data_IF_672613664093
#
_entry.id   IF_672613664093
#
_cell.length_a   1.000
_cell.length_b   1.000
_cell.length_c   1.000
_cell.angle_alpha   90.00
_cell.angle_beta   90.00
_cell.angle_gamma   90.00
#
_symmetry.space_group_name_H-M   'P 1'
#
loop_
_entity.id
_entity.type
_entity.pdbx_description
1 polymer ?
#
# COMPACT_ATOMS: atom_id res chain seq x y z
N UNK A 1 11.55 -13.44 33.18
CA UNK A 1 10.53 -12.68 32.32
C UNK A 1 11.07 -11.14 32.12
N UNK A 2 12.79 -10.68 31.90
CA UNK A 2 13.05 -9.77 31.53
C UNK A 2 12.63 -9.12 30.44
N UNK A 3 12.17 -10.17 29.35
CA UNK A 3 11.72 -9.55 27.94
C UNK A 3 10.91 -8.69 28.05
N UNK A 4 10.07 -8.97 28.56
CA UNK A 4 8.26 -8.43 28.66
C UNK A 4 8.11 -7.15 29.29
N UNK A 5 8.72 -7.44 30.25
CA UNK A 5 9.76 -5.82 31.43
C UNK A 5 10.29 -5.02 30.62
N UNK A 6 10.99 -5.08 29.56
CA UNK A 6 11.60 -4.15 28.58
C UNK A 6 10.66 -3.66 27.81
N UNK A 7 9.67 -4.30 27.02
CA UNK A 7 8.54 -3.97 26.05
C UNK A 7 7.84 -3.22 26.49
N UNK A 8 7.44 -3.26 27.81
CA UNK A 8 6.29 -2.51 28.63
C UNK A 8 7.19 -1.10 29.13
N UNK A 9 8.70 -1.37 29.79
CA UNK A 9 9.13 0.13 29.57
C UNK A 9 9.18 0.54 28.60
N UNK A 10 9.36 0.19 27.14
CA UNK A 10 9.46 1.23 25.83
C UNK A 10 7.94 1.73 25.44
N UNK A 11 6.88 0.98 25.80
CA UNK A 11 5.60 1.56 25.83
C UNK A 11 5.29 2.64 26.95
N UNK A 12 5.84 2.65 28.31
CA UNK A 12 5.93 3.51 28.92
C UNK A 12 6.53 4.44 29.26
N UNK A 13 7.74 5.00 28.28
CA UNK A 13 8.40 5.77 27.91
C UNK A 13 8.06 6.90 26.99
N UNK A 14 7.97 7.72 27.00
CA UNK A 14 8.24 9.14 26.09
C UNK A 14 8.12 9.12 24.95
N UNK A 15 8.05 9.10 23.87
CA UNK A 15 8.51 9.66 22.43
C UNK A 15 10.00 10.74 22.14
N UNK A 16 10.78 10.67 21.73
CA UNK A 16 12.05 11.54 21.67
C UNK A 16 12.76 11.52 20.27
N UNK A 17 12.50 10.73 19.12
CA UNK A 17 13.43 10.78 18.19
C UNK A 17 12.27 12.04 17.37
N UNK A 18 10.97 12.30 17.48
CA UNK A 18 10.07 13.60 17.08
C UNK A 18 9.77 13.20 16.03
N UNK A 19 9.30 11.63 15.70
CA UNK A 19 8.19 11.11 14.80
C UNK A 19 6.67 11.37 15.21
N UNK A 20 6.06 12.20 13.95
CA UNK A 20 4.94 12.39 13.94
C UNK A 20 3.92 11.32 14.26
N UNK A 21 3.14 12.02 15.25
CA UNK A 21 1.98 10.39 15.97
C UNK A 21 2.43 10.07 16.63
N UNK A 22 3.93 9.58 16.96
CA UNK A 22 4.67 8.51 17.90
C UNK A 22 4.91 8.72 19.60
N UNK A 23 3.68 8.50 20.61
CA UNK A 23 3.30 8.70 22.19
C UNK A 23 4.25 8.17 22.79
N UNK A 24 5.19 7.34 22.32
CA UNK A 24 5.59 6.38 22.96
C UNK A 24 7.24 6.11 22.49
N UNK A 25 8.24 5.06 22.98
CA UNK A 25 9.53 4.80 22.45
C UNK A 25 9.07 3.35 21.44
N UNK A 26 7.99 2.55 21.87
CA UNK A 26 7.44 1.31 21.32
C UNK A 26 6.79 1.78 19.73
N UNK A 27 5.99 2.89 20.04
CA UNK A 27 5.75 3.87 18.72
C UNK A 27 6.78 3.99 17.34
N UNK A 28 8.00 4.64 18.07
CA UNK A 28 9.13 5.29 17.60
C UNK A 28 9.85 4.01 16.83
N UNK A 29 9.90 2.49 17.64
CA UNK A 29 10.82 1.85 17.35
C UNK A 29 9.95 0.83 16.30
N UNK A 30 9.04 0.78 16.50
CA UNK A 30 7.75 0.53 14.85
C UNK A 30 7.83 1.18 13.94
N UNK A 31 7.62 2.64 14.05
CA UNK A 31 7.79 3.58 12.90
C UNK A 31 9.32 3.15 12.29
N UNK A 32 10.73 2.81 13.00
CA UNK A 32 11.71 2.77 12.68
C UNK A 32 11.72 1.82 11.52
N UNK A 33 10.90 0.46 12.04
CA UNK A 33 11.13 -1.09 11.55
C UNK A 33 10.31 -0.80 10.18
N UNK A 34 8.91 0.00 9.78
CA UNK A 34 8.33 -0.05 9.07
C UNK A 34 8.84 0.68 8.00
N UNK A 35 9.69 1.51 8.56
CA UNK A 35 10.32 2.93 7.35
C UNK A 35 11.70 2.03 7.02
N UNK A 36 12.46 0.82 7.82
CA UNK A 36 13.47 0.80 7.07
C UNK A 36 13.20 -0.86 6.28
N UNK A 37 11.80 -1.73 6.60
CA UNK A 37 10.98 -2.56 5.79
C UNK A 37 12.09 -2.93 4.21
N UNK A 38 12.02 -1.38 3.32
CA UNK A 38 11.58 -1.56 2.01
C UNK A 38 13.55 -1.85 2.04
N UNK A 39 14.93 -1.10 2.83
CA UNK A 39 16.05 -1.40 2.80
C UNK A 39 16.30 -2.51 3.06
N UNK A 40 16.05 -3.02 4.60
CA UNK A 40 16.84 -4.09 4.75
C UNK A 40 15.73 -5.62 4.12
N UNK A 41 14.45 -5.64 3.99
CA UNK A 41 13.78 -6.83 3.20
C UNK A 41 13.85 -6.91 1.80
N UNK A 42 14.48 -5.57 1.13
CA UNK A 42 14.78 -5.50 -0.14
C UNK A 42 13.24 -5.82 -0.94
N UNK A 43 12.24 -6.09 -0.74
CA UNK A 43 11.14 -5.09 -1.01
C UNK A 43 10.39 -3.99 -0.82
N UNK A 44 10.26 -3.22 -2.25
CA UNK A 44 9.53 -2.20 -2.13
C UNK A 44 8.25 -1.82 -1.91
N UNK A 45 7.32 -1.15 -0.59
CA UNK A 45 6.03 -1.08 -0.59
C UNK A 45 5.55 0.33 -1.20
N UNK A 46 4.24 0.30 -1.84
CA UNK A 46 4.13 1.87 -2.17
C UNK A 46 3.53 2.49 -1.35
N UNK A 47 3.87 3.68 -0.84
CA UNK A 47 3.28 4.17 0.09
C UNK A 47 2.08 5.81 -0.78
N UNK A 48 0.43 4.69 -0.67
CA UNK A 48 -0.10 5.25 -1.64
C UNK A 48 -0.80 6.94 -0.89
N UNK A 49 -0.21 6.96 0.19
CA UNK A 49 -1.05 8.25 1.04
C UNK A 49 -0.05 9.74 0.33
N UNK A 50 0.79 9.48 0.28
CA UNK A 50 2.23 10.05 -0.27
C UNK A 50 2.10 10.31 -1.92
N UNK A 51 1.13 9.99 -2.25
CA UNK A 51 0.57 10.30 -3.91
C UNK A 51 -0.76 10.42 -4.13
N UNK A 52 -1.66 10.77 -2.94
CA UNK A 52 -2.71 10.70 -2.84
C UNK A 52 -3.25 12.05 -3.40
N UNK A 53 -2.42 13.40 -3.92
CA UNK A 53 -2.87 14.22 -4.35
C UNK A 53 -2.18 14.71 -5.89
N UNK A 54 -1.39 13.40 -6.42
CA UNK A 54 -1.03 13.45 -7.99
C UNK A 54 -0.61 12.13 -8.41
N UNK A 55 -1.23 10.99 -8.56
CA UNK A 55 -1.07 10.08 -8.38
C UNK A 55 -0.18 10.09 -9.98
N UNK A 56 -0.23 11.01 -10.99
CA UNK A 56 0.81 10.61 -11.75
C UNK A 56 1.95 11.37 -12.17
N UNK A 57 2.11 11.68 -10.75
CA UNK A 57 3.93 12.04 -10.58
C UNK A 57 4.61 10.62 -9.18
N UNK A 58 3.67 9.66 -9.00
CA UNK A 58 4.15 8.95 -8.26
C UNK A 58 5.61 8.14 -9.37
N UNK A 59 6.21 7.79 -8.36
CA UNK A 59 7.45 7.14 -8.67
C UNK A 59 7.61 5.45 -9.10
N UNK A 60 6.12 5.31 -8.18
CA UNK A 60 5.96 3.94 -8.47
C UNK A 60 5.22 3.43 -10.19
N UNK A 61 5.01 4.69 -10.35
CA UNK A 61 3.97 4.30 -11.77
C UNK A 61 5.18 5.59 -13.00
N UNK A 62 6.33 5.66 -12.17
CA UNK A 62 7.74 6.35 -13.25
C UNK A 62 7.74 5.34 -14.42
N UNK A 63 7.84 5.74 -15.70
CA UNK A 63 8.19 5.18 -17.26
C UNK A 63 9.49 4.68 -17.06
N UNK A 64 10.50 5.36 -16.16
CA UNK A 64 11.96 4.90 -16.55
C UNK A 64 12.58 3.95 -15.10
N UNK A 65 11.96 4.12 -14.03
CA UNK A 65 12.16 3.77 -12.55
C UNK A 65 11.48 2.99 -11.94
N UNK A 66 9.69 3.29 -12.50
CA UNK A 66 8.69 2.39 -12.00
C UNK A 66 8.09 0.94 -12.65
N UNK A 67 7.04 0.67 -12.31
CA UNK A 67 6.23 0.07 -13.12
C UNK A 67 5.29 0.49 -14.79
N UNK A 68 5.67 2.01 -14.60
CA UNK A 68 5.28 2.80 -15.87
C UNK A 68 3.49 2.74 -16.48
N UNK A 69 3.43 3.80 -17.40
CA UNK A 69 2.33 3.38 -17.93
C UNK A 69 1.00 3.51 -17.67
N UNK A 70 0.15 4.07 -18.93
CA UNK A 70 -0.99 4.26 -18.58
C UNK A 70 -1.66 4.01 -20.09
N UNK A 71 -3.19 3.17 -20.38
CA UNK A 71 -3.66 2.99 -21.30
C UNK A 71 -4.48 1.27 -21.40
N UNK A 72 -5.08 1.36 -22.77
CA UNK A 72 -5.32 -0.08 -22.99
C UNK A 72 -4.66 -0.98 -23.43
N UNK A 73 -2.90 -0.65 -23.32
CA UNK A 73 -1.47 -1.38 -23.21
C UNK A 73 -1.20 -0.49 -22.95
N UNK A 74 0.02 -0.58 -22.13
CA UNK A 74 1.15 0.27 -21.43
C UNK A 74 2.54 0.75 -22.93
N UNK A 75 2.13 1.38 -22.90
CA UNK A 75 3.15 1.97 -24.58
C UNK A 75 4.83 2.15 -23.66
N UNK A 76 4.95 2.40 -22.55
CA UNK A 76 6.23 2.65 -21.99
C UNK A 76 6.34 1.63 -20.84
N UNK A 77 7.84 2.16 -20.15
CA UNK A 77 8.38 1.29 -19.40
C UNK A 77 8.88 0.05 -18.98
N UNK A 78 9.59 -0.37 -18.16
CA UNK A 78 10.39 -2.03 -18.07
C UNK A 78 9.72 -3.01 -18.82
N UNK A 79 8.06 -3.06 -18.69
CA UNK A 79 7.04 -4.18 -18.61
C UNK A 79 6.17 -3.80 -20.20
N UNK A 80 6.31 -3.02 -20.94
CA UNK A 80 5.59 -2.96 -22.76
C UNK A 80 5.54 -4.01 -22.77
N UNK A 81 7.05 -5.26 -22.55
CA UNK A 81 6.76 -6.36 -23.39
C UNK A 81 6.02 -7.74 -22.91
N UNK A 82 6.00 -7.38 -21.23
CA UNK A 82 5.27 -8.49 -21.02
C UNK A 82 4.19 -8.91 -21.32
N UNK A 83 3.73 -9.88 -21.57
CA UNK A 83 2.80 -10.87 -21.70
C UNK A 83 1.82 -11.41 -20.67
N UNK A 84 1.10 -11.23 -20.37
CA UNK A 84 0.02 -12.13 -19.44
C UNK A 84 -0.69 -13.13 -19.73
N UNK A 85 -1.14 -14.13 -19.15
CA UNK A 85 -1.82 -15.53 -19.82
C UNK A 85 -2.68 -15.76 -19.44
N UNK A 86 -3.22 -15.34 -17.96
CA UNK A 86 -3.59 -15.57 -16.80
C UNK A 86 -5.03 -15.21 -16.51
N UNK A 87 -5.74 -15.16 -17.09
CA UNK A 87 -7.47 -14.09 -16.83
C UNK A 87 -8.56 -15.43 -16.26
N UNK A 88 -9.37 -14.30 -15.39
CA UNK A 88 -10.29 -14.79 -14.64
C UNK A 88 -11.32 -15.52 -15.62
N UNK A 89 -11.52 -15.35 -17.09
CA UNK A 89 -12.51 -16.33 -17.80
C UNK A 89 -11.94 -17.28 -18.19
N UNK A 90 -10.40 -17.90 -18.05
CA UNK A 90 -10.27 -19.07 -18.49
C UNK A 90 -9.12 -19.14 -19.69
N UNK A 91 -9.33 -18.09 -20.70
CA UNK A 91 -8.67 -17.70 -21.97
C UNK A 91 -7.28 -18.09 -21.38
N UNK A 92 -6.55 -18.55 -22.27
CA UNK A 92 -5.26 -18.68 -22.27
C UNK A 92 -4.26 -17.81 -23.40
N UNK A 93 -4.71 -16.81 -24.42
CA UNK A 93 -4.41 -15.86 -25.50
C UNK A 93 -3.50 -14.68 -24.48
N UNK A 94 -2.10 -14.70 -24.74
CA UNK A 94 -1.34 -13.61 -24.51
C UNK A 94 -2.11 -11.75 -24.43
N UNK A 95 -1.78 -11.47 -23.23
CA UNK A 95 -2.60 -10.26 -23.38
C UNK A 95 -1.24 -9.30 -22.86
N UNK A 96 -1.32 -8.07 -22.69
CA UNK A 96 -0.76 -6.68 -22.48
C UNK A 96 -1.08 -6.28 -20.94
N UNK A 97 0.23 -5.99 -20.32
CA UNK A 97 -0.80 -5.27 -18.74
C UNK A 97 -0.76 -3.58 -19.66
N UNK A 98 -2.27 -3.56 -18.98
CA UNK A 98 -3.44 -2.55 -19.51
C UNK A 98 -3.53 -1.42 -18.04
N UNK A 99 -4.09 -0.48 -17.82
CA UNK A 99 -3.99 0.43 -16.84
C UNK A 99 -5.10 1.45 -17.52
N UNK A 100 -5.54 2.25 -16.72
CA UNK A 100 -6.34 3.40 -16.92
C UNK A 100 -6.59 4.23 -15.36
N UNK A 101 -5.07 4.88 -15.18
CA UNK A 101 -4.80 6.21 -14.25
C UNK A 101 -6.05 6.66 -13.89
N UNK A 102 -6.49 6.70 -12.47
CA UNK A 102 -7.39 7.24 -11.88
C UNK A 102 -7.27 8.16 -10.68
N UNK A 103 -6.80 9.44 -10.75
CA UNK A 103 -7.00 10.36 -9.83
C UNK A 103 -7.96 10.53 -8.79
N UNK A 104 -8.87 10.23 -9.47
CA UNK A 104 -10.76 10.53 -8.54
C UNK A 104 -10.59 9.07 -7.77
N UNK A 105 -10.04 7.75 -8.50
CA UNK A 105 -11.08 6.75 -7.61
C UNK A 105 -9.50 6.74 -6.52
N UNK A 106 -8.77 7.02 -7.24
CA UNK A 106 -7.52 7.40 -6.11
C UNK A 106 -7.83 7.92 -5.05
N UNK A 107 -8.54 9.40 -4.93
CA UNK A 107 -8.75 10.06 -3.78
C UNK A 107 -9.17 9.65 -2.51
N UNK A 108 -9.70 8.63 -2.29
CA UNK A 108 -9.39 7.55 -1.07
C UNK A 108 -8.27 7.16 -0.41
N UNK A 109 -7.10 7.35 -1.02
CA UNK A 109 -6.34 6.95 -0.15
C UNK A 109 -4.89 7.88 0.24
N UNK A 110 -6.41 8.98 0.38
CA UNK A 110 -5.45 10.15 1.69
C UNK A 110 -5.62 9.64 2.92
N UNK A 111 -4.10 10.04 3.92
CA UNK A 111 -4.11 10.08 5.52
C UNK A 111 -5.29 9.80 6.07
N UNK A 112 -6.22 10.98 6.19
CA UNK A 112 -7.43 10.81 7.01
C UNK A 112 -8.03 10.08 6.54
N UNK A 113 -8.28 9.21 5.66
CA UNK A 113 -9.11 8.52 5.62
C UNK A 113 -8.06 6.22 6.63
N UNK A 114 -6.47 6.42 5.70
CA UNK A 114 -6.13 5.59 7.08
C UNK A 114 -6.31 5.70 8.65
N UNK A 115 -6.20 7.10 8.92
CA UNK A 115 -6.26 7.42 10.20
C UNK A 115 -7.49 7.36 10.44
N UNK A 116 -8.74 7.59 10.09
CA UNK A 116 -9.86 6.92 10.79
C UNK A 116 -10.56 5.57 10.40
N UNK A 117 -9.58 4.67 9.49
CA UNK A 117 -9.45 2.92 10.15
C UNK A 117 -8.84 2.81 11.03
N UNK A 118 -7.50 3.43 11.18
CA UNK A 118 -6.77 3.11 12.45
C UNK A 118 -7.85 3.54 14.05
N UNK A 119 -8.50 4.35 14.05
CA UNK A 119 -9.33 4.58 14.97
C UNK A 119 -10.25 3.93 15.34
N UNK A 120 -10.67 2.50 14.92
CA UNK A 120 -11.66 1.44 14.89
C UNK A 120 -11.13 0.43 15.94
N UNK A 121 -11.87 0.35 17.07
CA UNK A 121 -11.95 -0.49 18.39
C UNK A 121 -11.45 -1.88 17.71
N UNK A 122 -12.45 -3.05 16.81
CA UNK A 122 -12.36 -3.72 16.05
C UNK A 122 -11.20 -4.17 15.04
N UNK A 123 -11.01 -5.40 15.17
CA UNK A 123 -10.05 -6.10 13.70
C UNK A 123 -11.00 -5.93 12.82
N UNK A 124 -12.16 -6.56 12.98
CA UNK A 124 -13.24 -6.85 11.89
C UNK A 124 -13.59 -5.29 11.06
N UNK A 125 -13.75 -4.14 12.10
CA UNK A 125 -14.48 -2.84 11.54
C UNK A 125 -13.43 -2.17 10.85
N UNK A 126 -11.42 -2.41 11.40
CA UNK A 126 -10.45 -2.29 11.00
C UNK A 126 -10.37 -2.50 9.31
N UNK A 127 -10.41 -3.61 9.56
CA UNK A 127 -10.50 -4.24 7.88
C UNK A 127 -11.26 -3.82 7.27
N UNK A 128 -12.94 -4.13 7.55
CA UNK A 128 -13.78 -3.40 6.81
C UNK A 128 -13.22 -1.87 5.92
N UNK A 129 -12.94 -1.34 6.85
CA UNK A 129 -12.68 0.02 6.61
C UNK A 129 -11.50 0.59 5.61
N UNK A 130 -10.25 -0.69 6.02
CA UNK A 130 -9.02 -0.69 5.17
C UNK A 130 -9.04 -1.07 3.74
N UNK A 131 -10.03 -1.94 3.52
CA UNK A 131 -10.82 -2.69 2.56
C UNK A 131 -11.79 -1.89 1.53
N UNK A 132 -12.45 -1.03 2.22
CA UNK A 132 -13.65 -0.21 1.87
C UNK A 132 -13.05 1.21 1.30
N UNK A 133 -12.12 1.86 1.82
CA UNK A 133 -11.37 2.99 1.10
C UNK A 133 -9.85 3.31 1.01
N UNK A 134 -8.79 2.81 1.30
CA UNK A 134 -7.74 3.12 1.07
C UNK A 134 -7.65 1.83 0.39
N UNK A 135 -7.62 0.80 0.24
CA UNK A 135 -7.40 -0.48 -0.67
C UNK A 135 -7.88 -0.27 -2.08
N UNK A 136 -9.74 -0.13 -1.73
CA UNK A 136 -10.18 0.21 -2.95
C UNK A 136 -9.78 1.33 -3.65
N UNK A 137 -9.20 2.45 -3.15
CA UNK A 137 -8.47 3.60 -3.42
C UNK A 137 -7.53 3.20 -4.21
N UNK A 138 -6.42 2.45 -3.86
CA UNK A 138 -5.35 1.53 -4.84
C UNK A 138 -6.00 0.85 -6.09
N UNK A 139 -6.48 0.38 -6.04
CA UNK A 139 -7.05 -0.54 -7.38
C UNK A 139 -8.18 0.18 -8.50
N UNK A 140 -8.50 0.91 -7.76
CA UNK A 140 -9.34 2.11 -8.55
C UNK A 140 -8.15 2.94 -9.42
N UNK A 141 -7.71 3.35 -8.79
CA UNK A 141 -6.63 4.02 -8.85
C UNK A 141 -5.62 3.82 -9.99
N UNK A 142 -4.92 2.78 -10.04
CA UNK A 142 -4.37 1.83 -10.65
C UNK A 142 -5.07 1.71 -12.18
N UNK A 143 -6.47 0.91 -11.70
CA UNK A 143 -7.57 1.00 -12.93
C UNK A 143 -6.90 -0.11 -13.78
N UNK A 144 -7.61 -0.29 -15.01
CA UNK A 144 -7.14 -1.27 -15.68
C UNK A 144 -7.65 -3.20 -15.40
N UNK A 145 -6.24 -3.46 -15.54
CA UNK A 145 -6.48 -4.84 -14.63
C UNK A 145 -6.51 -4.90 -13.27
N UNK A 146 -5.84 -3.82 -12.37
CA UNK A 146 -5.89 -4.24 -11.45
C UNK A 146 -7.76 -3.31 -10.70
N UNK A 147 -8.14 -3.14 -11.32
CA UNK A 147 -9.80 -2.61 -11.06
C UNK A 147 -10.68 -4.08 -10.68
N UNK A 148 -10.43 -4.79 -11.75
CA UNK A 148 -11.38 -5.81 -11.86
C UNK A 148 -11.22 -7.41 -11.03
N UNK A 149 -9.46 -7.15 -10.27
CA UNK A 149 -9.20 -8.36 -9.26
C UNK A 149 -9.43 -8.13 -7.64
N UNK A 150 -10.46 -7.64 -7.09
CA UNK A 150 -11.14 -7.33 -6.01
C UNK A 150 -11.40 -9.11 -5.46
N UNK A 151 -10.69 -10.08 -5.88
CA UNK A 151 -10.64 -11.70 -5.55
C UNK A 151 -9.49 -12.19 -5.04
N UNK A 152 -8.18 -11.33 -5.37
CA UNK A 152 -6.87 -12.10 -4.75
C UNK A 152 -6.09 -11.09 -3.87
N UNK A 153 -5.08 -11.64 -3.19
CA UNK A 153 -4.08 -11.00 -2.51
C UNK A 153 -4.28 -9.36 -1.95
N UNK A 154 -5.15 -9.46 -0.32
CA UNK A 154 -4.63 -9.01 0.53
C UNK A 154 -2.99 -8.84 1.29
N UNK A 155 -1.84 -8.32 1.00
CA UNK A 155 -0.96 -8.32 1.85
C UNK A 155 -0.64 -6.55 2.29
N UNK A 156 -1.26 -6.91 3.43
CA UNK A 156 -0.68 -5.94 4.48
C UNK A 156 -1.66 -6.34 5.66
N UNK A 157 -1.24 -7.88 6.39
CA UNK A 157 -1.83 -8.09 7.72
C UNK A 157 -0.23 -8.21 8.25
N UNK A 158 0.18 -7.20 8.97
CA UNK A 158 1.37 -7.29 10.26
C UNK A 158 0.34 -7.83 11.20
N UNK A 159 0.62 -8.96 11.88
CA UNK A 159 -0.01 -9.71 12.98
C UNK A 159 0.09 -9.14 14.25
N UNK A 160 -0.97 -9.16 14.18
CA UNK A 160 -1.72 -9.20 16.08
C UNK A 160 -1.48 -10.25 16.87
N UNK A 161 -0.18 -10.57 17.88
CA UNK A 161 -0.33 -10.61 18.82
C UNK A 161 0.07 -10.10 19.61
#
# INVERSE_FOLDING_TARGET
>A
MAYIEAEKCLQAKPALAGTEGAENRWDELHWSHISQTSYIHGVPSWNETADASDLLSSVVLDSDTGFGGDGNCISDGPFVDVRLRLNANGATDPYCIYRSLSARDFSSAVQGNVDACMETTSYEDARNCFEGSPHNAGHGGVGGLVRLHLHTFVVLLEEKD
#
